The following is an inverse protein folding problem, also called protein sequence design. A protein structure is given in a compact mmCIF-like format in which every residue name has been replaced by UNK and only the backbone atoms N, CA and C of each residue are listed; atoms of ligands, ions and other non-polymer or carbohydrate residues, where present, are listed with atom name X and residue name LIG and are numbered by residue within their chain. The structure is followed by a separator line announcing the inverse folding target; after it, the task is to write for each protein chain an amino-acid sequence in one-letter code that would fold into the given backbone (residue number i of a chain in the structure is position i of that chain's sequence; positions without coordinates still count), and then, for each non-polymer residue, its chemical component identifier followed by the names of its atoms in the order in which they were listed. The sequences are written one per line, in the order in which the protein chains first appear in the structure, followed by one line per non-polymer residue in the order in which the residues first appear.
data_IF_899212260541
#
_entry.id   IF_899212260541
#
_cell.length_a   1.000
_cell.length_b   1.000
_cell.length_c   1.000
_cell.angle_alpha   90.00
_cell.angle_beta   90.00
_cell.angle_gamma   90.00
#
_symmetry.space_group_name_H-M   'P 1'
#
loop_
_entity.id
_entity.type
_entity.pdbx_description
1 polymer ?
#
# COMPACT_ATOMS: atom_id res chain seq x y z
N UNK A 1 29.10 2.42 -18.78
CA UNK A 1 27.95 2.37 -17.16
C UNK A 1 27.20 3.08 -17.44
N UNK A 2 26.26 3.11 -17.71
CA UNK A 2 24.79 4.55 -17.61
C UNK A 2 24.54 4.67 -16.65
N UNK A 3 24.48 6.19 -16.22
CA UNK A 3 23.70 7.31 -14.79
C UNK A 3 22.58 5.99 -14.11
N UNK A 4 22.24 5.43 -14.92
CA UNK A 4 20.81 4.42 -14.13
C UNK A 4 21.31 3.29 -13.65
N UNK A 5 22.17 2.88 -13.71
CA UNK A 5 23.06 1.90 -12.92
C UNK A 5 23.50 2.68 -11.64
N UNK A 6 24.24 3.31 -12.08
CA UNK A 6 24.94 4.30 -10.61
C UNK A 6 23.70 4.79 -9.60
N UNK A 7 22.48 5.16 -10.08
CA UNK A 7 21.44 5.61 -9.38
C UNK A 7 20.83 4.33 -8.39
N UNK A 8 20.69 3.38 -8.98
CA UNK A 8 20.27 1.74 -8.12
C UNK A 8 20.84 1.53 -7.22
N UNK A 9 22.33 1.04 -7.46
CA UNK A 9 23.25 1.23 -6.69
C UNK A 9 23.28 2.15 -5.15
N UNK A 10 22.90 3.37 -5.32
CA UNK A 10 22.76 4.63 -4.49
C UNK A 10 21.90 3.90 -3.78
N UNK A 11 20.39 3.89 -4.10
CA UNK A 11 19.35 3.08 -3.77
C UNK A 11 19.23 2.60 -1.85
N UNK A 12 20.45 1.79 -2.52
CA UNK A 12 21.08 0.39 -1.25
C UNK A 12 21.29 0.95 0.06
N UNK A 13 21.92 1.92 -0.17
CA UNK A 13 22.99 2.60 0.78
C UNK A 13 22.15 3.67 1.75
N UNK A 14 22.22 3.96 3.17
CA UNK A 14 22.15 5.02 3.84
C UNK A 14 22.04 6.34 3.26
N UNK A 15 21.00 7.53 3.20
CA UNK A 15 21.34 8.80 2.43
C UNK A 15 22.11 9.64 3.69
N UNK A 16 23.14 10.06 2.96
CA UNK A 16 24.23 11.14 4.07
C UNK A 16 23.15 12.48 4.29
N UNK A 17 23.41 12.78 5.64
CA UNK A 17 22.97 14.09 5.78
C UNK A 17 22.65 15.33 5.37
N UNK A 18 23.42 15.50 3.98
CA UNK A 18 23.39 16.68 3.33
C UNK A 18 22.78 16.06 1.87
N UNK A 19 22.44 14.97 1.80
CA UNK A 19 21.90 14.23 0.66
C UNK A 19 19.82 14.24 1.20
N UNK A 20 19.50 14.82 2.62
CA UNK A 20 18.30 14.79 3.36
C UNK A 20 17.74 16.54 3.08
N UNK A 21 17.16 16.46 1.42
CA UNK A 21 16.55 17.92 1.77
C UNK A 21 15.44 17.95 0.94
N UNK A 22 14.32 17.63 1.72
CA UNK A 22 13.33 17.66 1.59
C UNK A 22 12.37 18.12 2.95
N UNK A 23 12.36 19.75 2.96
CA UNK A 23 11.27 20.48 3.78
C UNK A 23 9.83 19.51 3.66
N UNK A 24 8.86 20.05 4.52
CA UNK A 24 7.72 19.49 4.83
C UNK A 24 6.97 19.90 3.75
N UNK A 25 6.51 20.80 3.47
CA UNK A 25 5.79 20.89 1.98
C UNK A 25 6.24 20.25 1.46
N UNK A 26 7.65 20.04 0.33
CA UNK A 26 8.13 19.40 -0.44
C UNK A 26 7.55 17.54 -0.32
N UNK A 27 8.00 16.90 0.70
CA UNK A 27 7.61 15.84 1.43
C UNK A 27 6.05 15.57 1.48
N UNK A 28 5.37 16.77 2.35
CA UNK A 28 3.48 16.98 2.09
C UNK A 28 3.15 16.70 0.73
N UNK A 29 3.45 17.35 -0.53
CA UNK A 29 2.95 17.03 -1.36
C UNK A 29 3.55 15.74 -1.99
N UNK A 30 4.80 15.61 -2.56
CA UNK A 30 5.06 14.42 -2.61
C UNK A 30 3.99 13.01 -2.02
N UNK A 31 3.81 13.27 -0.44
CA UNK A 31 3.40 11.87 0.15
C UNK A 31 2.06 12.23 -0.40
N UNK A 32 1.28 13.36 -0.97
CA UNK A 32 -0.28 13.31 -1.01
C UNK A 32 -0.62 12.88 -2.32
N UNK A 33 0.57 13.60 -3.59
CA UNK A 33 0.56 12.88 -4.81
C UNK A 33 0.30 11.35 -5.27
N UNK A 34 1.38 10.93 -4.56
CA UNK A 34 1.34 9.32 -4.14
C UNK A 34 0.69 9.03 -3.67
N UNK A 35 -0.36 9.26 -2.58
CA UNK A 35 -1.55 8.44 -1.97
C UNK A 35 -2.62 8.99 -2.47
N UNK A 36 -2.56 9.98 -3.04
CA UNK A 36 -3.97 10.21 -3.97
C UNK A 36 -4.38 9.79 -5.65
N UNK A 37 -4.36 8.51 -5.30
CA UNK A 37 -4.49 7.71 -6.83
C UNK A 37 -6.40 7.27 -6.80
N UNK A 38 -6.44 6.21 -7.48
CA UNK A 38 -7.45 5.54 -8.04
C UNK A 38 -8.31 4.51 -6.97
N UNK A 39 -6.72 4.19 -6.96
CA UNK A 39 -6.83 2.82 -6.29
C UNK A 39 -7.96 3.17 -4.67
N UNK A 40 -7.94 4.21 -4.57
CA UNK A 40 -9.00 5.22 -3.61
C UNK A 40 -10.69 4.87 -3.70
N UNK A 41 -11.03 5.19 -4.79
CA UNK A 41 -12.16 4.37 -5.09
C UNK A 41 -12.82 2.79 -5.08
N UNK A 42 -11.45 2.17 -5.05
CA UNK A 42 -12.16 0.47 -4.90
C UNK A 42 -12.09 0.84 -2.93
N UNK A 43 -11.32 1.36 -2.17
CA UNK A 43 -11.18 1.26 -0.71
C UNK A 43 -12.93 1.71 -0.37
N UNK A 44 -13.20 3.15 -0.99
CA UNK A 44 -14.52 3.61 -1.00
C UNK A 44 -15.65 2.67 -0.93
N UNK A 45 -15.71 2.09 -1.87
CA UNK A 45 -16.53 0.76 -2.30
C UNK A 45 -16.72 0.05 -1.49
N UNK A 46 -15.57 -0.62 -0.86
CA UNK A 46 -15.83 -1.42 -0.34
C UNK A 46 -16.35 -1.73 1.25
N UNK A 47 -15.92 0.13 1.88
CA UNK A 47 -16.80 0.23 2.96
C UNK A 47 -17.84 0.97 2.41
N UNK A 48 -18.37 1.01 1.66
CA UNK A 48 -19.96 1.58 0.96
C UNK A 48 -20.39 -0.09 0.98
N UNK A 49 -20.12 -1.42 0.90
CA UNK A 49 -20.48 -2.33 0.93
C UNK A 49 -21.16 -2.81 2.53
N UNK A 50 -20.72 -1.71 3.46
CA UNK A 50 -21.09 -2.29 5.09
C UNK A 50 -21.47 -1.07 5.80
N UNK A 51 -21.55 0.11 5.17
CA UNK A 51 -21.96 1.65 5.48
C UNK A 51 -22.28 2.74 4.66
N UNK A 52 -23.45 3.58 5.18
CA UNK A 52 -23.68 4.64 4.60
C UNK A 52 -22.77 5.70 4.39
N UNK A 53 -23.11 6.62 3.61
CA UNK A 53 -22.15 7.79 3.66
C UNK A 53 -21.18 8.50 4.62
N UNK A 54 -21.92 8.94 5.88
CA UNK A 54 -21.99 9.51 6.94
C UNK A 54 -20.94 8.73 7.44
N UNK A 55 -21.36 7.66 7.94
CA UNK A 55 -20.49 6.64 8.73
C UNK A 55 -19.35 5.99 7.92
N UNK A 56 -19.83 5.93 6.80
CA UNK A 56 -18.74 5.00 6.22
C UNK A 56 -17.37 5.90 5.92
N UNK A 57 -17.84 7.13 5.46
CA UNK A 57 -15.94 8.33 5.23
C UNK A 57 -15.91 8.54 7.30
N UNK A 58 -16.67 8.34 8.03
CA UNK A 58 -15.96 8.51 9.20
C UNK A 58 -15.35 7.81 10.16
N UNK A 59 -15.51 5.90 9.51
CA UNK A 59 -15.00 5.04 9.91
C UNK A 59 -13.67 4.96 9.01
N UNK A 60 -13.91 5.35 7.26
CA UNK A 60 -12.54 5.49 6.77
C UNK A 60 -11.22 6.45 7.63
N UNK A 61 -11.82 7.80 7.57
CA UNK A 61 -11.39 8.57 8.70
C UNK A 61 -10.65 8.10 9.95
N UNK A 62 -11.22 7.55 10.71
CA UNK A 62 -10.88 7.08 11.85
C UNK A 62 -9.68 5.96 11.27
N UNK A 63 -10.00 5.33 10.66
CA UNK A 63 -8.92 3.98 10.24
C UNK A 63 -7.85 4.43 9.75
N UNK A 64 -7.79 5.52 8.44
CA UNK A 64 -6.73 5.73 7.85
C UNK A 64 -5.80 6.46 8.86
N UNK A 65 -6.43 7.30 9.74
CA UNK A 65 -5.18 8.01 10.96
C UNK A 65 -4.78 6.52 12.08
N UNK A 66 -5.34 5.98 12.03
CA UNK A 66 -5.07 4.66 13.56
C UNK A 66 -3.85 3.64 12.67
N UNK A 67 -3.86 3.14 10.76
CA UNK A 67 -3.10 2.37 10.62
C UNK A 67 -2.12 3.44 9.90
N UNK A 68 -2.23 4.88 9.61
CA UNK A 68 -0.98 5.56 9.37
C UNK A 68 0.05 6.03 10.35
N UNK A 69 -1.01 6.14 12.00
CA UNK A 69 -0.07 6.08 12.82
C UNK A 69 0.88 5.14 13.44
N UNK A 70 0.61 4.16 12.87
CA UNK A 70 1.21 2.65 13.24
C UNK A 70 2.78 2.38 12.08
N UNK A 71 2.07 2.64 11.08
CA UNK A 71 3.06 2.80 9.98
C UNK A 71 4.55 4.03 10.24
N UNK A 72 4.22 5.21 10.74
CA UNK A 72 4.90 6.01 11.05
C UNK A 72 5.71 6.12 12.45
N UNK A 73 4.85 5.50 13.61
CA UNK A 73 5.76 4.74 14.49
C UNK A 73 6.88 3.61 14.05
N UNK A 74 6.47 2.79 13.29
CA UNK A 74 6.95 0.99 12.97
C UNK A 74 8.28 2.01 12.44
N UNK A 75 8.12 2.18 11.34
CA UNK A 75 9.15 3.04 9.94
C UNK A 75 9.76 4.05 10.42
N UNK A 76 9.25 5.50 10.54
CA UNK A 76 9.31 6.43 10.14
C UNK A 76 10.76 7.25 11.44
N UNK A 77 11.10 6.56 12.44
CA UNK A 77 11.86 7.35 13.31
C UNK A 77 13.19 6.60 12.88
N UNK A 78 12.82 5.03 12.55
CA UNK A 78 14.45 4.61 11.72
C UNK A 78 14.80 5.12 10.71
N UNK A 79 13.96 5.32 9.57
CA UNK A 79 14.24 5.64 8.38
C UNK A 79 14.90 6.91 8.49
N UNK A 80 14.01 8.24 9.59
CA UNK A 80 14.65 9.00 8.91
C UNK A 80 15.90 9.30 9.65
N UNK A 81 15.63 8.86 10.77
CA UNK A 81 17.44 9.06 11.92
C UNK A 81 18.20 8.69 10.79
N UNK A 82 18.28 7.65 9.89
CA UNK A 82 18.96 6.99 9.71
C UNK A 82 19.61 6.74 8.37
N UNK A 83 18.71 7.67 7.56
CA UNK A 83 18.59 7.61 6.29
C UNK A 83 18.11 6.43 4.84
N UNK A 84 17.52 5.55 5.81
CA UNK A 84 17.12 3.98 5.21
C UNK A 84 15.78 3.62 4.96
N UNK A 85 15.20 2.89 4.17
CA UNK A 85 14.16 2.25 3.38
C UNK A 85 13.77 1.21 4.71
N UNK A 86 12.65 1.35 4.37
CA UNK A 86 11.72 0.26 5.23
C UNK A 86 12.04 -1.04 5.08
N UNK A 87 12.46 -1.93 4.41
CA UNK A 87 13.06 -3.09 4.72
C UNK A 87 14.41 -2.95 5.17
N UNK A 88 15.18 -2.25 5.20
CA UNK A 88 16.50 -1.60 5.89
C UNK A 88 16.57 -1.60 7.30
N UNK A 89 14.87 -0.76 7.66
CA UNK A 89 14.85 -0.40 9.16
C UNK A 89 14.22 -1.87 10.13
N UNK A 90 14.15 -2.91 9.04
CA UNK A 90 13.38 -3.93 9.33
C UNK A 90 14.20 -5.17 10.18
N UNK A 91 15.62 -4.97 9.93
CA UNK A 91 16.83 -5.57 9.89
C UNK A 91 17.02 -5.98 11.34
N UNK A 92 17.61 -4.97 12.28
CA UNK A 92 18.14 -4.56 13.55
C UNK A 92 16.71 -5.74 14.44
N UNK A 93 15.64 -6.14 13.70
CA UNK A 93 14.15 -6.90 14.50
C UNK A 93 14.27 -8.33 14.28
N UNK A 94 14.76 -8.59 12.53
CA UNK A 94 14.51 -9.91 12.18
C UNK A 94 15.78 -10.13 11.47
N UNK A 95 17.17 -9.70 11.63
CA UNK A 95 18.80 -10.39 11.45
C UNK A 95 19.07 -10.06 9.65
N UNK A 96 20.56 -10.30 9.87
CA UNK A 96 20.69 -10.19 8.67
C UNK A 96 21.05 -10.63 7.39
N UNK A 97 20.06 -11.99 7.62
CA UNK A 97 18.98 -12.83 7.22
C UNK A 97 17.73 -12.72 7.13
N UNK A 98 16.93 -12.56 8.06
CA UNK A 98 15.30 -12.93 8.44
C UNK A 98 15.12 -11.65 7.83
N UNK A 99 15.59 -10.55 7.39
CA UNK A 99 15.26 -9.51 6.66
C UNK A 99 14.39 -9.83 5.42
N UNK A 100 14.38 -11.09 4.67
CA UNK A 100 14.15 -11.69 3.70
C UNK A 100 12.33 -11.91 3.76
N UNK A 101 11.75 -11.98 5.03
CA UNK A 101 10.33 -12.01 5.32
C UNK A 101 10.17 -10.85 5.23
N UNK A 102 10.39 -9.98 6.09
CA UNK A 102 9.42 -8.32 5.61
C UNK A 102 9.59 -8.23 4.29
N UNK A 103 10.87 -8.27 3.34
CA UNK A 103 11.04 -7.98 2.06
C UNK A 103 10.04 -8.45 1.17
N UNK A 104 9.46 -10.34 1.17
CA UNK A 104 9.06 -10.75 0.82
C UNK A 104 7.63 -10.39 0.68
N UNK A 105 7.31 -10.08 2.31
CA UNK A 105 5.53 -8.97 2.70
C UNK A 105 5.62 -7.74 1.59
N UNK A 106 6.64 -7.38 1.63
CA UNK A 106 6.45 -6.39 0.88
C UNK A 106 6.50 -6.22 -0.61
N UNK A 107 6.81 -7.19 -1.13
CA UNK A 107 6.55 -7.41 -3.05
C UNK A 107 5.71 -8.06 -3.00
N UNK A 108 4.86 -9.48 -1.99
CA UNK A 108 3.55 -9.12 -2.44
C UNK A 108 2.27 -8.45 -2.27
N UNK A 109 2.81 -7.06 -1.53
CA UNK A 109 2.29 -6.32 -1.16
C UNK A 109 1.80 -5.49 -2.74
N UNK A 110 3.45 -5.06 -3.46
CA UNK A 110 3.65 -4.32 -4.32
C UNK A 110 2.99 -5.26 -5.74
N UNK A 111 2.98 -6.10 -5.61
CA UNK A 111 2.71 -6.73 -6.82
C UNK A 111 0.75 -6.95 -6.82
N UNK A 112 -0.03 -7.51 -5.51
CA UNK A 112 -0.88 -6.64 -5.69
C UNK A 112 -1.55 -5.33 -6.21
N UNK A 113 -0.88 -4.01 -5.74
CA UNK A 113 -1.20 -3.20 -5.80
C UNK A 113 -0.81 -2.72 -7.18
N UNK A 114 0.13 -3.23 -7.74
CA UNK A 114 0.49 -2.98 -9.32
C UNK A 114 -0.47 -3.49 -10.23
N UNK A 115 -1.02 -5.09 -9.65
CA UNK A 115 -2.13 -5.66 -10.48
C UNK A 115 -3.37 -5.05 -10.22
N UNK A 116 -3.74 -4.17 -9.37
CA UNK A 116 -4.83 -3.53 -9.18
C UNK A 116 -4.85 -2.60 -10.14
N UNK A 117 -3.92 -1.68 -10.02
CA UNK A 117 -3.93 -0.61 -11.38
C UNK A 117 -3.57 -0.80 -12.84
N UNK A 118 -3.16 -1.79 -12.91
CA UNK A 118 -2.73 -2.29 -14.21
C UNK A 118 -4.68 -3.01 -14.97
N UNK A 119 -5.41 -3.82 -14.17
CA UNK A 119 -6.15 -3.80 -14.37
C UNK A 119 -7.46 -2.61 -14.36
N UNK A 120 -7.34 -1.64 -13.31
CA UNK A 120 -8.13 -0.65 -13.24
C UNK A 120 -8.10 0.09 -14.57
N UNK A 121 -6.41 -0.08 -15.11
CA UNK A 121 -6.45 0.52 -16.93
C UNK A 121 -6.92 0.05 -17.58
N UNK A 122 -6.53 -1.36 -17.65
CA UNK A 122 -7.74 -2.27 -18.66
C UNK A 122 -9.38 -1.29 -18.70
N UNK A 123 -9.51 -2.30 -17.61
CA UNK A 123 -11.40 -1.41 -17.36
C UNK A 123 -11.42 -0.22 -17.91
N UNK A 124 -10.84 0.98 -17.50
CA UNK A 124 -11.10 1.99 -18.11
C UNK A 124 -10.77 2.32 -19.14
N UNK A 125 -9.75 1.87 -19.69
CA UNK A 125 -9.57 1.49 -21.45
C UNK A 125 -10.71 0.81 -22.34
N UNK A 126 -11.48 -0.09 -21.17
CA UNK A 126 -12.77 -0.40 -21.98
C UNK A 126 -14.03 0.49 -21.77
N UNK A 127 -14.12 0.92 -20.95
CA UNK A 127 -14.89 1.99 -20.43
C UNK A 127 -14.82 3.10 -21.61
N UNK A 128 -13.99 3.49 -21.67
CA UNK A 128 -13.79 4.57 -22.43
C UNK A 128 -14.17 4.37 -24.23
N UNK A 129 -13.66 3.23 -24.15
CA UNK A 129 -13.69 2.89 -25.69
C UNK A 129 -15.28 2.73 -26.40
N UNK A 130 -16.22 2.19 -24.75
CA UNK A 130 -17.48 2.27 -25.16
C UNK A 130 -17.99 3.66 -25.13
N UNK A 131 -17.61 4.58 -24.24
CA UNK A 131 -17.73 6.04 -24.25
C UNK A 131 -17.53 6.91 -25.49
N UNK A 132 -16.95 6.36 -26.36
CA UNK A 132 -16.33 6.96 -27.84
C UNK A 132 -17.17 6.26 -28.55
N UNK A 133 -17.61 5.07 -28.51
CA UNK A 133 -18.84 4.45 -29.34
C UNK A 133 -18.10 3.67 -30.04
N UNK A 134 -16.84 3.18 -29.82
CA UNK A 134 -15.99 2.39 -30.25
C UNK A 134 -16.38 0.69 -30.40
N UNK A 135 -16.94 0.61 -28.58
CA UNK A 135 -16.75 -0.49 -28.18
C UNK A 135 -18.33 -0.64 -27.61
N UNK A 136 -19.34 -1.80 -27.95
CA UNK A 136 -20.81 -1.88 -27.38
C UNK A 136 -20.37 -2.21 -25.75
N UNK A 137 -21.57 -2.30 -24.83
CA UNK A 137 -21.40 -3.16 -23.57
C UNK A 137 -21.68 -4.49 -23.56
N UNK A 138 -21.02 -5.36 -22.92
CA UNK A 138 -21.22 -6.78 -22.74
C UNK A 138 -19.96 -7.41 -22.61
N UNK A 139 -20.76 -9.04 -22.71
CA UNK A 139 -19.43 -9.83 -22.41
C UNK A 139 -17.86 -9.69 -23.41
N UNK A 140 -18.45 -9.10 -24.53
CA UNK A 140 -17.24 -9.05 -25.14
C UNK A 140 -16.09 -8.07 -24.86
N UNK A 141 -16.71 -6.68 -24.55
CA UNK A 141 -15.98 -5.90 -24.17
C UNK A 141 -15.36 -5.92 -22.53
N UNK A 142 -16.07 -6.85 -22.09
CA UNK A 142 -15.32 -7.68 -20.93
C UNK A 142 -14.07 -8.12 -20.91
N UNK A 143 -13.94 -9.19 -22.23
CA UNK A 143 -13.38 -10.30 -22.62
C UNK A 143 -11.54 -8.98 -23.27
N UNK A 144 -11.98 -8.21 -23.18
CA UNK A 144 -10.75 -7.16 -23.68
C UNK A 144 -10.07 -6.79 -22.19
N UNK A 145 -10.20 -6.68 -21.16
CA UNK A 145 -9.55 -6.72 -19.90
C UNK A 145 -8.47 -7.26 -20.23
N UNK A 146 -8.18 -9.11 -20.24
CA UNK A 146 -6.87 -9.54 -20.29
C UNK A 146 -5.61 -8.83 -21.58
N UNK A 147 -6.46 -8.66 -22.37
CA UNK A 147 -5.62 -8.31 -23.39
C UNK A 147 -5.26 -7.18 -23.23
N UNK A 148 -6.03 -6.09 -23.26
CA UNK A 148 -5.35 -4.67 -22.92
C UNK A 148 -4.21 -4.64 -21.65
N UNK A 149 -4.35 -5.58 -20.34
CA UNK A 149 -3.77 -5.77 -19.35
C UNK A 149 -2.18 -5.99 -20.35
N UNK A 150 -2.14 -7.67 -21.10
CA UNK A 150 -0.93 -7.85 -21.46
C UNK A 150 -0.30 -7.33 -22.43
N UNK A 151 -1.07 -6.15 -23.01
CA UNK A 151 -0.65 -4.72 -24.09
C UNK A 151 -0.02 -3.65 -23.19
N UNK A 152 -0.72 -3.77 -22.22
CA UNK A 152 -0.02 -2.89 -21.14
C UNK A 152 1.29 -3.10 -20.52
N UNK A 153 0.89 -4.32 -20.30
CA UNK A 153 2.19 -4.81 -19.59
C UNK A 153 3.58 -5.01 -20.71
N UNK A 154 3.22 -5.10 -21.74
CA UNK A 154 4.28 -5.31 -22.98
C UNK A 154 4.76 -3.75 -23.29
N UNK A 155 4.06 -2.73 -23.03
CA UNK A 155 4.50 -1.55 -23.30
C UNK A 155 5.03 -1.20 -22.78
N UNK A 156 4.82 -1.45 -21.42
CA UNK A 156 5.85 -0.66 -20.18
C UNK A 156 7.34 -1.52 -20.05
N UNK A 157 6.99 -2.82 -19.88
CA UNK A 157 8.06 -3.40 -20.14
C UNK A 157 9.30 -3.05 -21.39
N UNK A 158 8.70 -2.51 -22.80
CA UNK A 158 9.90 -2.55 -23.76
C UNK A 158 10.29 -0.28 -23.36
N UNK A 159 9.21 -0.04 -22.21
CA UNK A 159 9.68 1.90 -22.13
C UNK A 159 10.63 1.72 -20.57
N UNK A 160 10.47 0.25 -19.76
CA UNK A 160 11.07 0.29 -19.08
C UNK A 160 12.59 -0.20 -19.33
N UNK A 161 12.78 -0.88 -20.31
CA UNK A 161 14.12 -1.52 -20.90
C UNK A 161 15.46 -0.40 -21.67
N UNK A 162 14.45 0.50 -21.40
CA UNK A 162 15.49 2.05 -21.91
C UNK A 162 15.74 2.68 -20.41
N UNK A 163 15.28 2.20 -19.50
CA UNK A 163 15.63 2.72 -17.75
C UNK A 163 14.56 4.02 -17.64
N UNK A 164 15.09 4.96 -16.70
CA UNK A 164 13.86 5.63 -16.14
C UNK A 164 13.22 6.92 -17.09
N UNK A 165 13.86 6.83 -18.00
CA UNK A 165 13.29 8.25 -19.06
C UNK A 165 11.87 8.20 -19.43
N UNK A 166 11.31 6.90 -19.37
CA UNK A 166 9.61 7.08 -19.37
C UNK A 166 8.78 7.54 -18.45
N UNK A 167 9.59 7.17 -16.95
CA UNK A 167 8.94 7.45 -15.63
C UNK A 167 8.41 9.25 -15.70
N UNK A 168 9.28 9.89 -16.19
CA UNK A 168 9.04 11.16 -15.87
C UNK A 168 7.77 12.00 -16.41
N UNK A 169 7.53 11.17 -17.81
CA UNK A 169 6.11 11.66 -18.01
C UNK A 169 4.72 11.80 -17.26
N UNK A 170 5.18 10.95 -16.39
CA UNK A 170 3.78 10.57 -15.15
C UNK A 170 3.25 11.53 -14.82
N UNK A 171 3.67 12.25 -14.07
CA UNK A 171 3.63 12.80 -12.29
C UNK A 171 2.77 13.81 -13.10
N UNK A 172 2.73 14.52 -13.72
CA UNK A 172 1.77 15.90 -14.31
C UNK A 172 0.20 15.37 -14.32
N UNK A 173 -0.14 14.00 -14.73
CA UNK A 173 -1.08 13.50 -15.26
C UNK A 173 -2.05 12.95 -13.51
N UNK A 174 -1.30 12.75 -13.00
CA UNK A 174 -1.67 12.37 -11.66
C UNK A 174 -2.59 13.37 -10.88
N UNK A 175 -2.07 14.66 -11.12
CA UNK A 175 -2.73 16.00 -10.21
C UNK A 175 -4.98 15.70 -11.07
N UNK A 176 -4.36 15.55 -12.31
CA UNK A 176 -5.56 15.47 -13.18
C UNK A 176 -6.32 15.12 -12.62
N UNK A 177 -6.58 13.46 -12.58
CA UNK A 177 -7.45 12.46 -12.10
C UNK A 177 -8.20 12.88 -10.96
N UNK A 178 -7.20 13.61 -9.78
CA UNK A 178 -7.86 13.97 -8.60
C UNK A 178 -9.01 14.82 -8.84
N UNK A 179 -8.85 15.38 -9.48
CA UNK A 179 -10.25 16.53 -9.98
C UNK A 179 -11.10 16.45 -10.59
N UNK A 180 -10.65 15.31 -11.30
CA UNK A 180 -12.01 14.45 -12.11
C UNK A 180 -12.86 13.32 -11.11
N UNK A 181 -12.19 13.04 -10.21
CA UNK A 181 -12.94 11.94 -9.19
C UNK A 181 -13.44 13.07 -8.47
N UNK A 182 -13.32 14.85 -7.73
CA UNK A 182 -13.87 15.42 -6.66
C UNK A 182 -14.88 16.12 -7.53
N UNK A 183 -14.37 16.17 -8.91
CA UNK A 183 -16.06 16.91 -9.95
C UNK A 183 -17.15 15.87 -9.90
N UNK A 184 -16.98 14.28 -9.80
CA UNK A 184 -17.89 13.30 -9.57
C UNK A 184 -18.45 13.41 -8.54
N UNK A 185 -17.07 13.51 -7.54
CA UNK A 185 -17.91 13.71 -5.83
C UNK A 185 -19.34 14.48 -5.76
N UNK A 186 -18.69 15.73 -6.62
CA UNK A 186 -19.62 17.11 -6.26
C UNK A 186 -20.89 16.47 -6.91
N UNK A 187 -20.99 15.98 -8.10
CA UNK A 187 -22.34 15.83 -9.26
C UNK A 187 -23.24 14.76 -7.69
N UNK A 188 -22.32 13.85 -7.16
CA UNK A 188 -22.90 12.78 -6.57
C UNK A 188 -23.63 13.57 -5.57
N UNK A 189 -22.44 14.55 -4.56
CA UNK A 189 -23.44 15.04 -3.21
C UNK A 189 -24.47 16.31 -3.86
N UNK A 190 -24.52 16.85 -4.72
CA UNK A 190 -25.07 18.25 -4.44
C UNK A 190 -26.43 17.83 -5.75
N UNK A 191 -26.49 16.27 -6.44
CA UNK A 191 -27.79 16.31 -7.12
C UNK A 191 -28.43 14.99 -6.48
N UNK A 192 -27.98 13.90 -5.97
CA UNK A 192 -28.59 12.91 -5.57
C UNK A 192 -28.06 13.02 -3.73
N UNK A 193 -27.96 14.16 -2.83
CA UNK A 193 -27.81 13.94 -1.64
C UNK A 193 -29.05 12.90 -0.83
N UNK A 194 -30.15 12.94 -1.47
CA UNK A 194 -31.04 12.81 -0.71
C UNK A 194 -31.24 10.86 -0.72
N UNK A 195 -30.89 10.55 -2.30
CA UNK A 195 -30.40 9.26 -2.55
C UNK A 195 -29.05 8.41 -1.58
N UNK A 196 -28.22 9.21 -1.42
CA UNK A 196 -26.90 9.13 -0.58
C UNK A 196 -27.18 8.48 0.76
N UNK A 197 -28.13 9.71 1.43
CA UNK A 197 -27.99 9.44 2.58
C UNK A 197 -29.15 8.17 2.48
N UNK A 198 -30.15 8.35 1.98
CA UNK A 198 -31.41 6.90 2.04
C UNK A 198 -30.46 5.51 1.43
N UNK A 199 -29.58 5.44 1.01
CA UNK A 199 -28.58 4.34 0.78
C UNK A 199 -28.39 3.22 1.36
N UNK A 200 -28.53 1.89 0.85
CA UNK A 200 -28.37 0.68 2.15
C UNK A 200 -27.73 0.24 1.37
N UNK A 201 -25.90 0.16 2.62
CA UNK A 201 -25.07 -1.02 2.41
C UNK A 201 -25.68 -2.73 1.44
N UNK A 202 -25.01 -3.32 0.65
CA UNK A 202 -25.71 -4.00 0.36
C UNK A 202 -25.25 -5.21 1.58
N UNK A 203 -24.15 -5.33 1.92
CA UNK A 203 -23.48 -6.80 2.64
C UNK A 203 -23.46 -6.18 4.31
N UNK A 204 -24.42 -5.09 4.79
CA UNK A 204 -24.51 -4.82 6.01
C UNK A 204 -25.09 -5.73 6.97
N UNK A 205 -24.45 -6.03 8.15
CA UNK A 205 -24.49 -6.89 8.77
C UNK A 205 -25.67 -6.26 10.07
N UNK A 206 -26.83 -6.72 10.75
CA UNK A 206 -27.39 -6.39 11.79
C UNK A 206 -26.86 -5.83 12.95
N UNK A 207 -25.36 -6.10 13.53
CA UNK A 207 -24.49 -5.60 14.52
C UNK A 207 -24.34 -4.46 13.40
N UNK A 208 -24.32 -3.11 14.20
CA UNK A 208 -23.85 -1.47 13.63
C UNK A 208 -22.61 -1.68 14.23
N UNK A 209 -22.37 -1.98 15.22
CA UNK A 209 -20.58 -1.58 15.98
C UNK A 209 -19.78 -2.53 14.98
N UNK A 210 -20.50 -3.66 14.31
CA UNK A 210 -19.47 -4.60 13.78
C UNK A 210 -19.19 -4.26 12.24
N UNK A 211 -20.17 -3.26 11.64
CA UNK A 211 -20.29 -2.97 10.49
C UNK A 211 -19.60 -1.72 10.28
N UNK A 212 -19.50 -0.68 11.52
CA UNK A 212 -18.62 0.14 11.33
C UNK A 212 -16.80 -0.25 11.97
N UNK A 213 -16.66 -1.03 12.78
CA UNK A 213 -15.06 -1.21 12.89
C UNK A 213 -14.58 -2.37 11.89
N UNK A 214 -15.47 -2.72 11.02
CA UNK A 214 -14.92 -3.33 9.62
C UNK A 214 -14.65 -2.07 8.67
N UNK A 215 -15.43 -1.61 8.53
CA UNK A 215 -14.62 0.38 8.08
C UNK A 215 -13.79 0.87 8.44
N UNK A 216 -13.78 0.65 9.55
CA UNK A 216 -12.48 1.39 10.28
C UNK A 216 -10.97 0.12 9.98
N UNK A 217 -11.53 -1.79 10.29
CA UNK A 217 -10.49 -2.35 9.55
C UNK A 217 -9.84 -2.29 8.36
N UNK A 218 -10.93 -2.22 7.28
CA UNK A 218 -10.64 -1.34 5.84
C UNK A 218 -9.67 -0.01 5.95
N UNK A 219 -10.03 1.20 6.36
CA UNK A 219 -9.17 1.87 6.68
C UNK A 219 -7.76 1.68 7.07
N UNK A 220 -7.32 1.17 8.11
CA UNK A 220 -6.24 0.55 8.97
C UNK A 220 -5.51 -0.41 7.58
N UNK A 221 -6.03 -1.26 6.99
CA UNK A 221 -5.49 -1.81 5.72
C UNK A 221 -5.01 -0.84 5.02
N UNK A 222 -5.77 0.12 4.32
CA UNK A 222 -5.67 0.88 3.49
C UNK A 222 -4.37 1.48 3.69
N UNK A 223 -3.83 2.27 4.69
CA UNK A 223 -2.89 3.07 5.35
C UNK A 223 -1.49 2.01 5.90
N UNK A 224 -1.69 0.37 6.04
CA UNK A 224 -0.86 -0.04 6.63
C UNK A 224 -0.06 -0.48 5.14
N UNK A 225 -0.66 -0.29 4.34
CA UNK A 225 0.02 -0.84 2.83
C UNK A 225 0.94 0.21 2.67
N UNK A 226 1.31 1.33 3.17
CA UNK A 226 2.01 2.26 2.76
C UNK A 226 3.34 1.63 3.76
N UNK A 227 3.61 0.78 4.73
CA UNK A 227 4.78 0.65 5.31
C UNK A 227 5.68 0.52 4.21
N UNK A 228 5.65 -0.49 2.84
CA UNK A 228 6.63 -0.93 2.14
C UNK A 228 7.27 0.24 1.62
N UNK A 229 6.42 1.57 1.19
CA UNK A 229 7.08 2.46 0.76
C UNK A 229 6.86 3.84 1.10
N UNK A 230 6.68 3.95 2.28
CA UNK A 230 7.37 5.12 3.20
C UNK A 230 8.32 5.64 3.89
N UNK A 231 9.09 4.49 3.76
CA UNK A 231 10.48 4.78 4.09
C UNK A 231 11.89 5.13 2.96
N UNK A 232 11.09 5.09 2.01
CA UNK A 232 12.22 5.54 0.54
C UNK A 232 12.15 7.14 0.50
N UNK A 233 10.65 7.50 0.96
CA UNK A 233 10.24 8.72 1.01
C UNK A 233 10.48 9.68 1.76
N UNK A 234 10.24 9.16 3.45
CA UNK A 234 10.80 9.86 4.73
C UNK A 234 12.45 10.04 4.89
N UNK A 235 13.28 8.91 4.74
CA UNK A 235 14.15 9.35 4.77
C UNK A 235 14.90 10.35 4.19
N UNK A 236 14.46 10.74 3.11
CA UNK A 236 14.55 12.17 2.30
C UNK A 236 14.51 13.44 3.38
N UNK A 237 14.28 13.68 4.13
CA UNK A 237 13.69 14.88 5.60
C UNK A 237 14.81 14.98 6.15
N UNK A 238 15.04 16.13 6.48
CA UNK A 238 16.71 16.49 7.58
C UNK A 238 16.55 15.75 8.71
N UNK A 239 14.99 15.70 9.19
CA UNK A 239 14.96 15.20 10.73
C UNK A 239 13.52 14.87 10.78
N UNK A 240 13.47 14.13 12.03
CA UNK A 240 12.33 12.91 12.25
C UNK A 240 10.85 14.12 12.79
N UNK A 241 11.28 15.29 13.22
CA UNK A 241 10.34 15.90 13.42
C UNK A 241 9.53 17.02 12.20
N UNK A 242 10.43 17.15 11.39
CA UNK A 242 9.79 17.31 9.75
C UNK A 242 8.80 16.53 8.92
N UNK A 243 8.54 15.02 9.51
CA UNK A 243 8.03 13.99 9.17
C UNK A 243 6.39 13.86 9.51
N UNK A 244 6.39 13.68 10.71
CA UNK A 244 4.94 13.88 11.40
C UNK A 244 4.01 14.31 10.76
N UNK A 245 3.73 15.74 10.59
CA UNK A 245 2.95 16.22 10.00
C UNK A 245 2.35 16.20 8.59
N UNK A 246 3.95 15.97 7.64
CA UNK A 246 3.89 15.81 6.17
C UNK A 246 2.89 14.20 6.20
N UNK A 247 3.55 13.25 6.64
CA UNK A 247 2.65 12.15 7.03
C UNK A 247 1.52 11.85 7.11
N UNK A 248 0.76 12.76 7.67
CA UNK A 248 -0.54 12.64 8.53
C UNK A 248 -1.28 13.64 7.17
N UNK A 249 -0.54 15.15 6.86
CA UNK A 249 -1.13 15.56 6.17
C UNK A 249 -1.20 15.03 4.21
N UNK A 250 -0.28 14.56 4.01
CA UNK A 250 0.09 13.89 2.99
C UNK A 250 -0.34 12.75 2.76
N UNK A 251 -0.63 11.78 3.43
CA UNK A 251 -1.26 10.34 3.20
C UNK A 251 -2.39 9.73 3.78
N UNK A 252 -2.26 10.23 5.28
CA UNK A 252 -3.35 9.61 6.18
C UNK A 252 -4.49 10.50 5.68
N UNK A 253 -4.84 11.53 5.58
CA UNK A 253 -5.75 13.04 5.19
C UNK A 253 -6.12 12.38 3.53
N UNK A 254 -5.72 12.58 2.66
CA UNK A 254 -5.98 12.11 0.86
C UNK A 254 -6.66 11.04 0.58
N UNK A 255 -6.14 10.20 1.17
CA UNK A 255 -6.51 8.22 1.58
C UNK A 255 -8.13 8.56 1.90
N UNK A 256 -8.47 8.72 3.07
CA UNK A 256 -10.17 8.57 2.79
C UNK A 256 -10.79 9.64 2.12
N UNK A 257 -10.36 11.08 2.16
CA UNK A 257 -10.97 11.80 1.24
C UNK A 257 -11.39 11.50 0.19
N UNK A 258 -10.39 11.06 -1.09
CA UNK A 258 -11.03 10.53 -2.30
C UNK A 258 -11.71 9.58 -2.29
N UNK A 259 -11.42 8.48 -1.16
CA UNK A 259 -12.19 7.28 -0.90
C UNK A 259 -13.24 7.66 -0.21
N UNK A 260 -14.26 8.80 -0.43
CA UNK A 260 -15.38 9.29 -0.47
C UNK A 260 -15.93 9.13 -1.83
N UNK A 261 -15.25 9.64 -2.86
CA UNK A 261 -16.06 9.05 -4.54
C UNK A 261 -16.16 7.77 -4.28
N UNK A 262 -15.37 6.62 -4.59
CA UNK A 262 -15.63 5.63 -4.33
C UNK A 262 -17.08 5.28 -2.93
N UNK A 263 -17.50 5.66 -2.24
CA UNK A 263 -18.17 5.37 -1.12
C UNK A 263 -19.23 6.19 -1.84
N UNK A 264 -19.08 6.89 -2.27
CA UNK A 264 -20.19 7.73 -3.02
C UNK A 264 -20.85 6.85 -4.38
N UNK A 265 -20.36 6.60 -4.46
CA UNK A 265 -20.37 5.70 -6.29
C UNK A 265 -21.13 4.39 -6.05
N UNK A 266 -20.65 4.00 -5.25
CA UNK A 266 -20.82 2.39 -4.70
C UNK A 266 -22.67 2.51 -4.11
N UNK A 267 -23.28 3.44 -2.94
CA UNK A 267 -23.72 3.71 -2.94
C UNK A 267 -25.32 3.49 -3.89
N UNK A 268 -24.52 5.11 -4.74
CA UNK A 268 -25.74 5.68 -5.40
C UNK A 268 -25.88 4.51 -6.64
N UNK A 269 -25.12 4.15 -7.01
CA UNK A 269 -24.54 3.53 -8.94
C UNK A 269 -24.80 2.48 -8.12
N UNK A 270 -25.23 1.95 -7.36
CA UNK A 270 -25.18 0.33 -6.79
C UNK A 270 -24.01 -0.64 -7.97
N UNK A 271 -23.45 -0.20 -8.37
CA UNK A 271 -22.15 -1.14 -9.17
C UNK A 271 -20.53 -1.32 -8.22
N UNK A 272 -19.84 -2.03 -8.60
CA UNK A 272 -18.56 -1.66 -7.49
C UNK A 272 -17.52 -1.69 -8.65
N UNK A 273 -18.01 -1.79 -9.79
CA UNK A 273 -17.20 -0.76 -10.74
C UNK A 273 -16.69 0.51 -10.73
N UNK A 274 -15.60 1.54 -10.68
CA UNK A 274 -15.40 2.38 -10.18
C UNK A 274 -15.90 3.60 -11.95
N UNK A 275 -15.31 2.57 -13.17
CA UNK A 275 -15.09 2.46 -14.56
C UNK A 275 -15.97 2.95 -15.05
N UNK A 276 -17.70 2.32 -14.65
CA UNK A 276 -18.45 2.28 -14.62
C UNK A 276 -19.20 3.75 -14.22
N UNK A 277 -18.85 3.85 -12.97
CA UNK A 277 -19.30 5.24 -12.39
C UNK A 277 -18.92 6.32 -13.15
N UNK A 278 -17.78 6.57 -13.72
CA UNK A 278 -17.09 7.87 -14.53
C UNK A 278 -17.79 7.56 -16.09
N UNK A 279 -17.86 6.57 -16.38
CA UNK A 279 -18.63 6.45 -17.39
C UNK A 279 -20.41 7.17 -17.70
N UNK A 280 -20.87 6.62 -16.38
CA UNK A 280 -22.33 7.20 -16.14
C UNK A 280 -22.33 8.44 -15.69
N UNK A 281 -21.71 8.91 -14.76
CA UNK A 281 -21.92 10.21 -14.06
C UNK A 281 -21.32 11.44 -14.78
N UNK A 282 -22.27 12.31 -14.82
CA UNK A 282 -21.69 13.72 -15.63
C UNK A 282 -21.82 13.99 -16.93
N UNK A 283 -22.65 12.90 -18.02
CA UNK A 283 -22.52 13.12 -19.30
C UNK A 283 -21.24 12.57 -20.50
N UNK A 284 -21.55 12.20 -21.23
CA UNK A 284 -20.68 11.78 -22.65
C UNK A 284 -19.64 12.73 -22.32
N UNK A 285 -19.72 13.94 -22.20
CA UNK A 285 -18.01 14.97 -22.28
C UNK A 285 -17.16 14.53 -21.26
N UNK A 286 -17.63 14.63 -20.04
CA UNK A 286 -17.09 14.08 -18.53
C UNK A 286 -16.76 12.60 -18.77
N UNK A 287 -17.52 11.82 -19.19
CA UNK A 287 -17.24 10.40 -19.32
C UNK A 287 -16.07 9.96 -20.21
N UNK A 288 -16.22 10.98 -20.97
CA UNK A 288 -14.53 10.80 -22.40
C UNK A 288 -13.65 11.26 -21.42
N UNK A 289 -13.93 12.69 -21.02
CA UNK A 289 -12.45 13.40 -20.32
C UNK A 289 -12.45 12.44 -18.95
N UNK A 290 -12.72 11.62 -18.18
CA UNK A 290 -12.27 11.48 -16.79
C UNK A 290 -11.97 10.23 -17.01
N UNK A 291 -12.44 9.47 -18.17
CA UNK A 291 -11.69 7.98 -18.30
C UNK A 291 -10.55 7.93 -18.86
N UNK A 292 -9.88 8.95 -19.70
CA UNK A 292 -9.15 9.34 -20.50
C UNK A 292 -8.23 9.76 -19.13
N UNK A 293 -8.20 10.78 -18.64
CA UNK A 293 -7.21 10.96 -17.17
C UNK A 293 -6.93 9.67 -16.27
N UNK A 294 -7.87 8.63 -16.08
CA UNK A 294 -8.15 7.62 -15.18
C UNK A 294 -6.99 6.65 -15.39
N UNK A 295 -7.27 6.42 -17.13
CA UNK A 295 -6.47 5.41 -18.08
C UNK A 295 -4.79 5.56 -17.60
N UNK A 296 -4.81 7.11 -18.30
CA UNK A 296 -3.26 7.53 -18.40
C UNK A 296 -2.80 7.38 -16.94
N UNK A 297 -3.55 7.87 -15.89
CA UNK A 297 -2.68 7.73 -14.59
C UNK A 297 -2.36 6.24 -14.13
N UNK A 298 -3.66 5.47 -14.10
CA UNK A 298 -3.21 4.06 -13.98
C UNK A 298 -2.38 3.60 -14.68
N UNK A 299 -1.90 3.57 -15.76
CA UNK A 299 -0.57 2.95 -16.34
C UNK A 299 0.53 3.74 -15.94
N UNK A 300 0.23 5.13 -16.19
CA UNK A 300 1.62 5.92 -15.04
C UNK A 300 2.53 5.22 -14.12
N UNK A 301 1.06 5.31 -13.40
CA UNK A 301 1.51 4.80 -11.71
C UNK A 301 2.05 3.09 -11.99
N UNK A 302 1.25 2.20 -12.60
CA UNK A 302 2.06 1.13 -13.30
C UNK A 302 3.36 0.82 -12.99
N UNK A 303 3.63 1.66 -14.02
CA UNK A 303 5.07 1.89 -15.05
C UNK A 303 5.87 2.42 -13.90
N UNK A 304 5.60 3.39 -12.87
CA UNK A 304 6.34 4.04 -11.39
C UNK A 304 6.61 2.45 -10.77
N UNK A 305 5.42 1.84 -10.39
CA UNK A 305 5.40 0.95 -9.08
C UNK A 305 6.56 -0.53 -9.93
N UNK A 306 6.32 -0.45 -10.97
CA UNK A 306 7.03 -1.91 -11.89
C UNK A 306 8.40 -1.43 -11.37
N UNK A 307 9.06 -0.70 -12.47
CA UNK A 307 10.05 0.25 -12.11
C UNK A 307 10.85 0.35 -10.88
N UNK A 308 10.58 1.01 -9.67
CA UNK A 308 10.54 0.71 -8.09
C UNK A 308 10.41 -0.92 -7.51
N UNK A 309 9.93 -1.31 -7.95
CA UNK A 309 10.04 -3.12 -7.72
C UNK A 309 10.91 -3.67 -8.35
N UNK A 310 11.27 -3.62 -9.42
CA UNK A 310 12.89 -3.95 -10.16
C UNK A 310 13.72 -3.32 -9.67
N UNK A 311 13.84 -2.58 -8.75
CA UNK A 311 15.02 -1.90 -8.40
C UNK A 311 15.02 -2.47 -7.03
N UNK A 312 13.95 -2.62 -6.20
CA UNK A 312 14.29 -3.04 -4.81
C UNK A 312 14.40 -4.34 -4.93
N UNK A 313 14.24 -5.20 -5.87
CA UNK A 313 14.67 -6.85 -6.42
C UNK A 313 16.16 -6.90 -5.81
N UNK A 314 16.83 -5.63 -6.33
CA UNK A 314 18.44 -5.52 -6.38
C UNK A 314 19.02 -5.96 -4.86
N UNK A 315 17.97 -5.32 -3.81
CA UNK A 315 18.50 -5.81 -2.32
C UNK A 315 18.64 -7.24 -2.28
N UNK A 316 18.30 -8.00 -2.77
CA UNK A 316 18.32 -9.80 -2.76
C UNK A 316 19.50 -9.85 -2.96
N UNK A 317 20.65 -10.58 -2.75
CA UNK A 317 21.82 -10.73 -2.83
C UNK A 317 21.44 -11.98 -4.21
N UNK A 318 20.92 -12.37 -4.48
CA UNK A 318 20.70 -13.63 -5.42
C UNK A 318 20.15 -12.97 -6.93
N UNK A 319 19.49 -11.83 -6.56
CA UNK A 319 19.17 -10.84 -7.66
C UNK A 319 20.11 -9.72 -8.26
N UNK A 320 20.94 -9.10 -7.30
CA UNK A 320 21.92 -8.57 -7.60
C UNK A 320 22.75 -8.13 -9.24
N UNK A 321 22.97 -9.41 -9.55
CA UNK A 321 23.51 -10.07 -10.75
C UNK A 321 23.14 -9.91 -11.96
N UNK A 322 21.75 -10.16 -11.69
CA UNK A 322 20.72 -10.53 -12.48
C UNK A 322 20.34 -9.51 -13.65
N UNK A 323 20.32 -9.62 -15.11
CA UNK A 323 20.31 -8.45 -15.88
C UNK A 323 18.80 -7.53 -15.31
N UNK A 324 19.04 -6.20 -16.15
CA UNK A 324 17.68 -5.38 -15.47
C UNK A 324 16.37 -5.72 -16.34
N UNK A 325 16.43 -6.29 -17.45
CA UNK A 325 15.30 -6.79 -18.15
C UNK A 325 14.91 -8.51 -17.21
N UNK A 326 15.88 -9.24 -16.73
CA UNK A 326 14.96 -10.26 -16.01
C UNK A 326 14.53 -9.57 -14.87
N UNK A 327 15.39 -8.84 -14.20
CA UNK A 327 14.40 -8.23 -12.91
C UNK A 327 12.70 -7.58 -13.20
N UNK A 328 12.70 -6.94 -14.78
CA UNK A 328 11.26 -6.30 -15.27
C UNK A 328 10.67 -7.61 -15.23
N UNK A 329 10.86 -8.70 -15.85
CA UNK A 329 10.13 -9.46 -16.00
C UNK A 329 10.01 -10.65 -14.84
N UNK A 330 10.29 -10.20 -13.86
CA UNK A 330 10.60 -11.08 -12.16
C UNK A 330 9.02 -10.42 -11.85
N UNK A 331 9.40 -8.89 -12.05
CA UNK A 331 8.43 -7.92 -11.05
C UNK A 331 6.99 -8.01 -12.60
N UNK A 332 7.16 -7.80 -13.95
CA UNK A 332 6.18 -7.81 -14.61
C UNK A 332 5.04 -9.05 -14.59
N UNK A 333 5.62 -10.07 -14.86
CA UNK A 333 5.05 -11.69 -14.96
C UNK A 333 4.05 -12.04 -14.18
N UNK A 334 4.24 -11.50 -12.47
CA UNK A 334 2.99 -11.74 -11.45
C UNK A 334 1.61 -11.15 -11.49
N UNK A 335 2.32 -9.68 -11.70
CA UNK A 335 1.11 -8.45 -12.26
C UNK A 335 0.56 -9.36 -12.94
N UNK A 336 0.64 -9.24 -14.49
CA UNK A 336 0.04 -9.99 -15.40
C UNK A 336 -0.60 -11.40 -15.79
N UNK A 337 0.33 -11.88 -14.83
CA UNK A 337 -0.71 -13.25 -14.23
C UNK A 337 -1.92 -12.78 -13.93
N UNK A 338 -1.89 -12.12 -13.02
CA UNK A 338 -3.31 -11.54 -12.31
C UNK A 338 -4.42 -11.82 -12.98
N UNK A 339 -3.97 -10.10 -13.09
CA UNK A 339 -4.77 -9.38 -14.55
C UNK A 339 -5.11 -10.23 -15.89
N UNK A 340 -4.78 -11.46 -16.16
CA UNK A 340 -5.00 -12.26 -17.26
C UNK A 340 -6.08 -13.16 -16.84
N UNK A 341 -5.32 -13.79 -15.68
CA UNK A 341 -6.30 -14.95 -14.97
C UNK A 341 -8.02 -14.95 -14.31
N UNK A 342 -7.38 -13.40 -13.08
CA UNK A 342 -8.26 -13.23 -12.46
C UNK A 342 -8.62 -11.59 -12.06
N UNK A 343 -8.63 -11.06 -13.06
CA UNK A 343 -9.51 -9.86 -12.91
C UNK A 343 -10.40 -9.19 -12.36
N UNK A 344 -11.02 -10.07 -12.72
CA UNK A 344 -12.81 -9.49 -12.30
C UNK A 344 -12.89 -10.17 -10.43
N UNK A 345 -12.02 -11.14 -10.28
CA UNK A 345 -12.90 -11.80 -8.74
C UNK A 345 -11.38 -11.01 -8.13
N UNK A 346 -9.78 -10.67 -8.47
CA UNK A 346 -9.75 -9.73 -7.55
C UNK A 346 -9.38 -8.52 -7.61
N UNK A 347 -10.69 -8.08 -8.34
CA UNK A 347 -11.33 -6.71 -8.33
C UNK A 347 -12.43 -6.87 -7.25
N UNK A 348 -13.39 -7.52 -7.55
CA UNK A 348 -14.29 -7.71 -6.62
C UNK A 348 -13.73 -7.94 -5.31
N UNK A 349 -12.90 -8.87 -5.09
CA UNK A 349 -12.76 -9.31 -3.46
C UNK A 349 -11.26 -8.48 -3.05
N UNK A 350 -11.33 -7.25 -3.55
CA UNK A 350 -10.47 -5.87 -2.83
C UNK A 350 -10.28 -5.61 -1.66
N UNK A 351 -11.40 -5.81 -1.28
CA UNK A 351 -11.60 -5.44 0.31
C UNK A 351 -10.64 -6.80 0.88
N UNK A 352 -10.78 -8.06 0.60
CA UNK A 352 -9.77 -9.11 1.25
C UNK A 352 -8.53 -8.91 1.05
N UNK A 353 -8.09 -8.42 0.11
CA UNK A 353 -6.50 -7.85 -0.21
C UNK A 353 -6.34 -7.12 0.96
N UNK A 354 -7.01 -5.79 1.04
CA UNK A 354 -7.00 -4.96 2.16
C UNK A 354 -6.67 -5.84 3.36
N UNK A 355 -7.60 -6.90 3.93
CA UNK A 355 -7.35 -7.52 5.11
C UNK A 355 -5.94 -8.39 5.19
N UNK A 356 -5.62 -8.81 4.24
CA UNK A 356 -4.87 -9.55 3.95
C UNK A 356 -3.38 -8.43 3.98
N UNK A 357 -3.72 -7.33 3.76
CA UNK A 357 -2.57 -6.37 4.47
C UNK A 357 -2.40 -6.00 5.38
N UNK A 358 -3.65 -6.56 6.33
CA UNK A 358 -3.50 -6.22 7.82
C UNK A 358 -2.80 -7.64 8.46
N UNK A 359 -3.31 -8.60 7.94
CA UNK A 359 -2.82 -9.65 8.77
C UNK A 359 -1.02 -9.56 8.72
N UNK A 360 -0.01 -9.13 7.48
CA UNK A 360 0.78 -8.89 7.14
C UNK A 360 1.67 -7.90 7.68
N UNK A 361 1.52 -6.67 7.48
CA UNK A 361 1.76 -5.62 8.25
C UNK A 361 1.33 -5.15 9.55
N UNK A 362 0.42 -5.34 10.04
CA UNK A 362 0.01 -4.94 11.27
C UNK A 362 1.21 -5.10 12.66
N UNK A 363 1.15 -7.15 12.10
CA UNK A 363 2.26 -7.57 13.82
C UNK A 363 3.33 -6.90 13.01
N UNK A 364 3.96 -6.45 11.96
CA UNK A 364 5.07 -6.28 11.86
C UNK A 364 5.46 -4.72 12.31
N UNK A 365 4.50 -3.58 11.91
CA UNK A 365 4.61 -2.41 12.74
C UNK A 365 4.80 -2.70 14.01
N UNK A 366 3.80 -3.79 14.79
CA UNK A 366 3.84 -4.00 16.11
C UNK A 366 5.51 -4.27 16.65
N UNK A 367 6.11 -5.01 16.19
CA UNK A 367 7.31 -5.71 16.37
C UNK A 367 8.60 -3.93 16.09
N UNK A 368 8.46 -3.47 15.05
CA UNK A 368 9.05 -2.49 14.86
C UNK A 368 8.69 -1.46 16.28
N UNK A 369 7.88 -1.58 16.38
CA UNK A 369 7.50 -0.37 17.39
C UNK A 369 8.03 -0.56 18.91
N UNK A 370 7.49 -1.95 19.34
CA UNK A 370 8.15 -2.19 20.64
C UNK A 370 9.81 -2.54 20.68
N UNK A 371 10.55 -2.84 19.43
CA UNK A 371 11.69 -2.76 19.62
C UNK A 371 12.43 -1.50 19.23
N UNK A 372 12.05 -0.51 18.65
CA UNK A 372 12.97 0.38 18.76
C UNK A 372 12.79 1.49 20.09
N UNK A 373 11.18 1.70 20.64
CA UNK A 373 11.05 2.72 21.73
C UNK A 373 11.26 1.95 22.63
N UNK A 374 11.05 0.76 23.44
CA UNK A 374 11.14 -0.25 24.09
C UNK A 374 12.46 -0.92 24.63
N UNK A 375 12.99 -1.72 23.59
CA UNK A 375 14.02 -2.38 23.78
C UNK A 375 15.63 -2.30 23.29
N UNK A 376 15.17 -1.14 22.56
CA UNK A 376 16.73 -0.17 21.71
C UNK A 376 16.53 1.06 22.20
N UNK A 377 15.53 1.45 22.68
CA UNK A 377 15.65 3.09 23.07
C UNK A 377 15.65 3.97 22.04
N UNK A 378 15.94 3.57 20.99
CA UNK A 378 16.24 4.85 20.53
C UNK A 378 17.48 4.67 19.48
N UNK A 379 18.36 3.44 20.14
CA UNK A 379 19.92 2.96 19.64
C UNK A 379 19.98 2.04 18.41
N UNK A 380 20.12 1.93 17.42
CA UNK A 380 20.44 1.18 15.93
C UNK A 380 21.60 1.15 15.56
N UNK A 381 22.89 0.12 15.73
CA UNK A 381 24.10 0.39 15.35
C UNK A 381 23.18 0.31 13.38
N UNK A 382 24.04 1.53 12.90
CA UNK A 382 23.38 1.13 10.90
C UNK A 382 24.63 0.57 10.52
N UNK A 383 25.97 0.22 10.92
CA UNK A 383 26.74 -0.61 10.14
C UNK A 383 26.62 -2.27 10.84
N UNK A 384 25.71 -2.70 11.65
CA UNK A 384 25.35 -3.93 11.50
C UNK A 384 24.45 -4.30 10.67
N UNK A 385 23.62 -3.38 10.26
CA UNK A 385 22.28 -3.21 9.08
C UNK A 385 22.79 -4.18 7.45
N UNK A 386 24.33 -3.76 7.62
CA UNK A 386 24.73 -4.05 6.31
C UNK A 386 25.71 -5.05 6.31
N UNK A 387 26.30 -5.62 7.96
CA UNK A 387 26.92 -6.81 7.59
C UNK A 387 26.79 -7.82 8.03
N UNK A 388 26.51 -9.20 7.35
CA UNK A 388 26.39 -10.25 7.62
C UNK A 388 27.61 -10.82 8.02
N UNK A 389 28.20 -11.16 8.84
CA UNK A 389 29.23 -11.40 9.72
C UNK A 389 29.19 -12.16 10.93
N UNK A 390 29.20 -13.09 11.66
CA UNK A 390 29.22 -13.66 13.28
C UNK A 390 29.21 -12.80 14.46
N UNK A 391 29.66 -11.95 14.13
CA UNK A 391 30.57 -11.02 15.17
C UNK A 391 29.48 -9.63 15.46
N UNK A 392 28.42 -9.74 14.03
CA UNK A 392 27.38 -8.64 14.08
C UNK A 392 26.22 -8.38 14.85
N UNK A 393 25.91 -7.04 15.50
CA UNK A 393 25.17 -7.25 15.99
C UNK A 393 23.76 -8.00 16.00
N UNK A 394 23.49 -8.20 14.76
CA UNK A 394 21.88 -8.46 13.91
C UNK A 394 22.56 -9.57 13.44
N UNK A 395 23.20 -10.29 13.78
CA UNK A 395 23.52 -12.15 13.20
C UNK A 395 22.80 -12.45 14.05
N UNK A 396 22.63 -12.75 15.07
CA UNK A 396 21.40 -13.84 15.85
C UNK A 396 22.01 -15.29 15.78
N UNK A 397 21.52 -16.01 15.26
CA UNK A 397 21.19 -17.18 15.12
C UNK A 397 21.44 -17.63 13.51
N UNK A 398 22.71 -17.54 12.57
CA UNK A 398 22.87 -17.91 11.63
C UNK A 398 21.80 -16.51 10.50
N UNK A 399 22.33 -15.44 11.39
CA UNK A 399 21.35 -14.34 10.87
C UNK A 399 20.15 -14.32 10.93
N UNK A 400 19.20 -14.99 11.27
CA UNK A 400 18.19 -15.18 11.87
C UNK A 400 17.64 -14.91 13.32
N UNK A 401 16.77 -13.75 13.30
CA UNK A 401 15.75 -13.42 14.90
C UNK A 401 14.98 -14.79 14.72
N UNK A 402 14.90 -16.03 15.73
CA UNK A 402 13.48 -16.53 15.69
C UNK A 402 12.25 -15.69 16.95
N UNK A 403 12.73 -15.06 17.59
CA UNK A 403 11.63 -13.82 18.74
C UNK A 403 11.27 -13.23 17.39
N UNK A 404 11.57 -12.58 16.53
CA UNK A 404 10.82 -11.93 15.45
C UNK A 404 9.78 -12.74 14.37
N UNK A 405 10.44 -13.96 14.44
CA UNK A 405 9.61 -14.71 12.85
C UNK A 405 7.97 -15.11 13.83
N UNK A 406 8.51 -15.64 15.23
CA UNK A 406 7.41 -16.29 16.13
C UNK A 406 6.20 -15.14 16.47
N UNK A 407 7.00 -13.96 16.74
CA UNK A 407 6.34 -13.07 17.36
C UNK A 407 5.31 -12.36 15.85
N UNK A 408 5.33 -12.48 14.78
CA UNK A 408 5.29 -11.87 13.39
C UNK A 408 3.98 -13.36 13.09
N UNK A 409 4.43 -14.61 13.59
CA UNK A 409 3.45 -15.27 13.45
C UNK A 409 2.16 -15.33 14.06
N UNK A 410 2.59 -14.96 15.52
CA UNK A 410 1.67 -15.02 16.47
C UNK A 410 0.36 -13.75 16.19
N UNK A 411 1.25 -12.52 15.92
CA UNK A 411 0.35 -11.43 15.12
C UNK A 411 -0.39 -12.32 13.92
N UNK A 412 0.01 -12.62 13.02
CA UNK A 412 -0.64 -13.11 11.89
C UNK A 412 -2.25 -14.17 12.62
N UNK A 413 -1.84 -15.14 13.17
CA UNK A 413 -2.83 -16.08 14.52
C UNK A 413 -3.57 -15.34 14.70
N UNK A 414 -3.46 -13.73 15.61
CA UNK A 414 -4.16 -13.24 16.32
C UNK A 414 -4.91 -12.70 15.33
N UNK A 415 -4.77 -12.11 13.92
CA UNK A 415 -5.33 -10.98 12.96
C UNK A 415 -6.59 -11.91 12.37
N UNK A 416 -5.88 -13.54 11.96
CA UNK A 416 -6.93 -14.38 11.57
C UNK A 416 -8.27 -14.72 12.71
N UNK A 417 -8.20 -15.34 13.88
CA UNK A 417 -8.59 -15.57 14.72
C UNK A 417 -9.95 -13.71 15.12
N UNK A 418 -9.72 -13.20 15.32
CA UNK A 418 -9.97 -11.64 15.41
C UNK A 418 -10.70 -11.33 14.30
N UNK A 419 -10.39 -11.23 12.54
CA UNK A 419 -11.30 -11.39 11.50
C UNK A 419 -10.49 -12.50 10.46
N UNK A 420 -10.69 -13.08 10.10
CA UNK A 420 -11.04 -13.78 8.81
C UNK A 420 -10.88 -13.38 7.54
N UNK A 421 -9.68 -13.03 6.74
CA UNK A 421 -9.52 -11.92 5.98
C UNK A 421 -10.63 -12.76 4.82
N UNK A 422 -10.98 -13.85 4.66
CA UNK A 422 -11.29 -14.99 3.20
C UNK A 422 -12.94 -14.39 3.07
N UNK A 423 -13.21 -14.82 4.47
CA UNK A 423 -14.84 -14.98 4.94
C UNK A 423 -15.55 -13.77 5.77
N UNK A 424 -14.81 -12.85 6.11
CA UNK A 424 -14.68 -11.92 6.75
C UNK A 424 -15.78 -12.65 8.41
N UNK A 425 -15.89 -13.72 8.73
CA UNK A 425 -16.09 -13.94 9.90
C UNK A 425 -15.41 -14.06 11.02
N UNK A 426 -15.46 -12.88 12.37
CA UNK A 426 -15.19 -12.31 13.24
C UNK A 426 -15.36 -13.20 14.37
N UNK A 427 -14.51 -12.89 15.46
CA UNK A 427 -14.79 -13.05 17.17
C UNK A 427 -15.98 -12.10 17.70
N UNK A 428 -16.16 -12.15 18.93
CA UNK A 428 -17.24 -11.35 19.31
C UNK A 428 -16.69 -10.07 20.35
N UNK A 429 -14.98 -9.96 20.30
CA UNK A 429 -14.24 -9.24 20.53
C UNK A 429 -13.93 -8.24 19.39
N UNK A 430 -14.11 -8.40 18.16
CA UNK A 430 -13.23 -7.95 16.72
C UNK A 430 -14.83 -6.40 16.62
N UNK A 431 -15.55 -6.55 17.28
CA UNK A 431 -16.36 -5.02 16.78
C UNK A 431 -16.09 -4.34 17.96
N UNK A 432 -15.08 -4.30 18.95
CA UNK A 432 -14.50 -3.50 19.52
C UNK A 432 -13.06 -3.14 19.85
N UNK A 433 -12.13 -3.96 19.04
CA UNK A 433 -10.83 -4.02 19.14
C UNK A 433 -10.46 -4.02 17.57
N UNK A 434 -10.95 -4.20 16.98
CA UNK A 434 -10.47 -4.31 15.23
C UNK A 434 -10.09 -6.01 14.94
N UNK A 435 -8.89 -6.03 14.14
CA UNK A 435 -7.96 -7.14 14.09
C UNK A 435 -6.98 -6.80 13.95
N UNK A 436 -6.61 -5.94 13.56
CA UNK A 436 -4.97 -5.11 13.05
C UNK A 436 -4.36 -4.34 14.63
N UNK A 437 -5.09 -3.97 15.50
CA UNK A 437 -4.92 -3.49 16.74
C UNK A 437 -4.28 -4.45 17.34
N UNK A 438 -5.63 -5.69 17.97
CA UNK A 438 -4.93 -6.82 18.72
C UNK A 438 -3.40 -7.87 18.00
N UNK A 439 -3.68 -7.68 16.87
CA UNK A 439 -2.57 -8.62 15.77
C UNK A 439 -0.99 -7.56 16.05
N UNK A 440 -1.02 -6.41 15.92
CA UNK A 440 0.28 -5.62 16.61
C UNK A 440 0.66 -5.60 17.46
N UNK A 441 -0.55 -5.62 19.00
CA UNK A 441 0.05 -5.67 20.51
C UNK A 441 0.41 -7.28 20.48
N UNK A 442 0.25 -8.08 20.03
CA UNK A 442 0.10 -9.71 20.22
C UNK A 442 1.66 -9.46 20.08
N UNK A 443 1.99 -9.33 18.69
CA UNK A 443 3.22 -9.47 17.94
C UNK A 443 3.97 -8.55 18.77
N UNK A 444 3.89 -7.64 19.33
CA UNK A 444 4.61 -6.63 19.84
C UNK A 444 4.81 -7.13 21.39
N UNK A 445 4.08 -8.12 22.13
CA UNK A 445 3.97 -8.74 23.68
C UNK A 445 5.15 -9.85 23.20
N UNK A 446 4.65 -11.00 22.17
CA UNK A 446 5.56 -12.09 22.00
C UNK A 446 7.06 -11.95 21.74
N UNK A 447 6.95 -10.31 21.23
CA UNK A 447 8.44 -10.37 20.54
C UNK A 447 9.37 -9.43 21.73
N UNK A 448 8.59 -8.64 22.32
CA UNK A 448 8.78 -8.39 23.75
C UNK A 448 9.38 -9.38 24.59
N UNK A 449 8.81 -10.35 25.06
CA UNK A 449 9.02 -11.22 25.76
C UNK A 449 9.90 -12.34 25.23
N UNK A 450 10.27 -12.83 24.00
CA UNK A 450 11.17 -13.69 22.94
C UNK A 450 12.59 -12.51 23.05
N UNK A 451 12.36 -11.29 23.05
CA UNK A 451 13.62 -10.88 23.01
C UNK A 451 14.43 -10.24 24.41
N UNK A 452 13.63 -10.95 25.48
CA UNK A 452 14.62 -10.69 26.43
C UNK A 452 15.56 -12.35 26.88
N UNK A 453 14.74 -13.27 25.74
CA UNK A 453 15.85 -14.69 25.92
C UNK A 453 16.81 -14.22 24.76
N UNK A 454 16.69 -13.74 24.11
CA UNK A 454 17.90 -12.66 22.98
C UNK A 454 18.78 -12.25 23.73
N UNK A 455 18.52 -11.18 24.68
CA UNK A 455 19.19 -10.43 25.72
C UNK A 455 19.53 -10.63 26.68
N UNK A 456 19.72 -12.14 27.24
CA UNK A 456 20.03 -13.08 27.81
C UNK A 456 21.11 -13.82 27.54
N UNK A 457 21.27 -14.25 26.18
CA UNK A 457 22.26 -15.40 25.04
C UNK A 457 22.67 -14.12 24.42
N UNK A 458 23.09 -12.96 25.11
CA UNK A 458 24.27 -12.01 24.48
C UNK A 458 24.28 -11.34 23.16
N UNK A 459 22.74 -11.48 22.69
CA UNK A 459 22.68 -11.41 21.61
C UNK A 459 21.81 -10.13 21.06
N UNK A 460 21.94 -9.36 19.49
CA UNK A 460 21.20 -8.58 19.40
C UNK A 460 21.21 -7.29 19.34
N UNK A 461 22.62 -7.00 20.13
CA UNK A 461 23.15 -5.66 20.17
C UNK A 461 22.30 -4.70 21.16
N UNK A 462 21.26 -5.03 21.85
CA UNK A 462 20.69 -4.22 22.94
C UNK A 462 21.04 -3.39 23.90
N UNK A 463 21.03 -2.41 24.56
CA UNK A 463 21.76 -1.49 24.77
C UNK A 463 21.64 -2.02 26.07
N UNK A 464 22.54 -1.67 27.22
CA UNK A 464 22.44 -2.81 28.52
C UNK A 464 21.38 -1.64 29.74
#
# INVERSE_FOLDING_TARGET
MTRGMAQADESAWPLLAQERTWGAARLTLTLATTAAATWCYLIGESVGSYLGFIKGGLALGAGCMIGMVLVLLAAGPVCVRFGIDSVASSKPQFGSRGWVVPAALQAVSIIGWNSLLIIFFAKSAVQLSIALGVLEPGARSAALVPLLTVCACAIIFTALRRGATGVSMVSNILVAHVFVGLWMLYLLVSRRWPELLAARPPSASPDHLWNYTTGVELGIGATLSWWPYIGAMIRMAPNGRTIVLPVMLGMAAPVPLLSLIGLAGSLVLKSSDPTEWLRTVGGPAYAIISLTFVTAANFGTTTAGIYASAIGLRNFTVLQQRSWTTLLLITIAPVALVGIFIPELFFAKFGNFLALIGVAFAPLCGIQIVDYFVLRRGRIDIRAIYVDHPQQAYYYWRGINPAALIALAAGCVTYVVFLNPLSYRSTTLYPYLTASLPAAAAAALVYFLGSLLVIRAGRGGYPA
#
